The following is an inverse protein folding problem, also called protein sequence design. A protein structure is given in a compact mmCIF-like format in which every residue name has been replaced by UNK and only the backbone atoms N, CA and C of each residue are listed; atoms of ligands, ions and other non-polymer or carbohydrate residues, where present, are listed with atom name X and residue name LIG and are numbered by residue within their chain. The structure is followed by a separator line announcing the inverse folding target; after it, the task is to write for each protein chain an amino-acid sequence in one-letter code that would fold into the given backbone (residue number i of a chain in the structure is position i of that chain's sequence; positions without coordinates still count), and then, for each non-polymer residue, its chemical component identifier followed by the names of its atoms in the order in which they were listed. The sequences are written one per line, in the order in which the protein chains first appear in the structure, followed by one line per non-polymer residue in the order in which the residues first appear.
data_IF_247182709242
#
_entry.id   IF_247182709242
#
_cell.length_a   1.000
_cell.length_b   1.000
_cell.length_c   1.000
_cell.angle_alpha   90.00
_cell.angle_beta   90.00
_cell.angle_gamma   90.00
#
_symmetry.space_group_name_H-M   'P 1'
#
loop_
_entity.id
_entity.type
_entity.pdbx_description
1 polymer ?
#
# COMPACT_ATOMS: atom_id res chain seq x y z
N UNK A 1 -8.23 15.26 -22.17
CA UNK A 1 -6.78 15.26 -21.72
C UNK A 1 -6.94 14.56 -20.39
N UNK A 2 -5.73 13.68 -19.65
CA UNK A 2 -5.86 12.42 -18.75
C UNK A 2 -5.80 14.15 -17.53
N UNK A 3 -6.48 14.63 -17.08
CA UNK A 3 -6.59 15.12 -15.65
C UNK A 3 -5.51 14.69 -14.88
N UNK A 4 -4.43 15.06 -14.29
CA UNK A 4 -3.59 14.53 -12.84
C UNK A 4 -3.55 15.42 -11.88
N UNK A 5 -4.59 16.11 -11.35
CA UNK A 5 -4.76 17.24 -10.26
C UNK A 5 -3.77 16.72 -9.05
N UNK A 6 -3.38 15.96 -8.99
CA UNK A 6 -2.98 14.81 -7.58
C UNK A 6 -1.14 14.94 -8.20
N UNK A 7 -0.45 16.16 -7.34
CA UNK A 7 0.99 15.91 -7.60
C UNK A 7 2.00 15.55 -6.79
N UNK A 8 3.04 15.19 -7.20
CA UNK A 8 4.21 14.56 -6.08
C UNK A 8 5.00 15.39 -6.04
N UNK A 9 5.24 16.11 -5.15
CA UNK A 9 6.14 17.66 -4.75
C UNK A 9 7.65 17.04 -4.75
N UNK A 10 8.07 15.89 -4.67
CA UNK A 10 9.36 15.64 -4.98
C UNK A 10 10.13 15.41 -6.26
N UNK A 11 9.08 14.62 -6.93
CA UNK A 11 9.11 14.40 -8.25
C UNK A 11 8.57 14.73 -9.63
N UNK A 12 7.97 15.61 -9.14
CA UNK A 12 6.91 16.79 -10.08
C UNK A 12 5.74 15.69 -10.75
N UNK A 13 5.46 14.09 -10.42
CA UNK A 13 5.09 12.77 -10.68
C UNK A 13 3.24 13.21 -10.82
N UNK A 14 2.60 13.33 -11.91
CA UNK A 14 1.17 13.43 -11.63
C UNK A 14 0.09 12.04 -11.39
N UNK A 15 -0.83 12.02 -10.68
CA UNK A 15 -1.68 11.44 -10.53
C UNK A 15 -3.16 11.54 -10.95
N UNK A 16 -3.95 10.49 -10.88
CA UNK A 16 -5.36 11.07 -11.67
C UNK A 16 -6.34 10.65 -10.34
N UNK A 17 -5.45 9.76 -9.38
CA UNK A 17 -6.47 9.73 -7.93
C UNK A 17 -5.59 9.72 -6.62
N UNK A 18 -6.31 10.60 -5.82
CA UNK A 18 -5.58 10.56 -4.13
C UNK A 18 -4.57 9.81 -4.02
N UNK A 19 -5.13 8.13 -3.86
CA UNK A 19 -5.06 7.26 -3.02
C UNK A 19 -3.37 6.85 -3.79
N UNK A 20 -3.34 6.85 -5.22
CA UNK A 20 -2.10 6.66 -5.90
C UNK A 20 -0.78 7.78 -5.26
N UNK A 21 -1.24 8.92 -5.41
CA UNK A 21 -0.51 10.49 -4.76
C UNK A 21 0.04 9.58 -3.18
N UNK A 22 -0.67 9.23 -2.30
CA UNK A 22 -0.78 8.63 -0.79
C UNK A 22 0.27 7.89 -1.31
N UNK A 23 0.17 6.71 -1.81
CA UNK A 23 0.94 5.85 -2.21
C UNK A 23 2.44 5.87 -2.72
N UNK A 24 2.44 6.62 -3.41
CA UNK A 24 3.97 7.15 -4.03
C UNK A 24 4.97 7.91 -3.03
N UNK A 25 4.11 9.00 -2.01
CA UNK A 25 4.63 9.61 -0.84
C UNK A 25 5.22 8.67 0.21
N UNK A 26 4.25 7.07 0.27
CA UNK A 26 4.97 6.10 1.62
C UNK A 26 6.27 5.08 0.98
N UNK A 27 6.04 5.33 -0.46
CA UNK A 27 7.51 5.09 -1.11
C UNK A 27 8.44 5.76 -0.67
N UNK A 28 8.42 7.14 -0.83
CA UNK A 28 9.43 8.13 -0.65
C UNK A 28 10.28 7.94 0.93
N UNK A 29 9.19 7.99 2.02
CA UNK A 29 9.14 8.08 3.03
C UNK A 29 9.53 6.33 3.84
N UNK A 30 8.91 5.47 3.44
CA UNK A 30 9.41 4.19 3.73
C UNK A 30 7.81 3.89 5.11
N UNK A 31 7.29 4.64 4.84
CA UNK A 31 6.32 4.75 5.97
C UNK A 31 5.35 3.29 5.09
N UNK A 32 4.86 2.57 5.43
CA UNK A 32 3.55 1.56 5.42
C UNK A 32 2.63 1.71 6.44
N UNK A 33 1.56 1.67 6.24
CA UNK A 33 0.16 1.87 6.42
C UNK A 33 -0.46 0.66 7.29
N UNK A 34 -0.45 -0.19 6.50
CA UNK A 34 -1.45 -1.78 6.96
C UNK A 34 0.06 -2.57 7.45
N UNK A 35 -0.01 -3.00 8.98
CA UNK A 35 0.39 -4.05 9.01
C UNK A 35 0.04 -5.28 9.71
N UNK A 36 0.44 -6.43 9.46
CA UNK A 36 0.41 -7.79 9.53
C UNK A 36 0.43 -8.17 11.23
N UNK A 37 -0.81 -7.98 12.16
CA UNK A 37 -0.20 -8.37 13.43
C UNK A 37 0.12 -9.82 13.94
N UNK A 38 0.17 -10.62 12.90
CA UNK A 38 0.86 -12.22 13.04
C UNK A 38 2.00 -12.08 12.97
N UNK A 39 2.89 -11.15 11.91
CA UNK A 39 4.17 -11.48 11.27
C UNK A 39 4.94 -9.85 11.40
N UNK A 40 4.51 -8.90 11.95
CA UNK A 40 4.99 -7.63 11.71
C UNK A 40 5.04 -7.09 10.92
N UNK A 41 4.98 -7.45 9.63
CA UNK A 41 5.15 -7.32 7.68
C UNK A 41 4.31 -6.65 7.78
N UNK A 42 4.76 -5.24 6.86
CA UNK A 42 3.83 -3.83 6.59
C UNK A 42 3.38 -4.53 4.81
N UNK A 43 2.18 -3.38 4.80
CA UNK A 43 2.39 -2.90 3.14
C UNK A 43 1.61 -1.75 2.78
N UNK A 44 1.62 -1.20 1.84
CA UNK A 44 1.48 0.18 1.32
C UNK A 44 -0.20 -0.07 1.28
N UNK A 45 -0.94 -0.83 0.59
CA UNK A 45 -2.31 -1.37 0.75
C UNK A 45 -3.03 -2.01 1.60
N UNK A 46 -4.32 -2.05 1.52
CA UNK A 46 -4.65 -2.93 2.32
C UNK A 46 -4.92 -4.16 1.40
N UNK A 47 -5.21 -4.09 0.02
CA UNK A 47 -5.39 -5.38 -1.07
C UNK A 47 -4.00 -6.14 -0.60
N UNK A 48 -2.92 -5.45 -0.86
CA UNK A 48 -2.06 -6.45 -0.19
C UNK A 48 -1.73 -7.11 0.87
N UNK A 49 -2.16 -6.40 1.89
CA UNK A 49 -2.45 -6.98 3.41
C UNK A 49 -3.57 -7.96 3.57
N UNK A 50 -4.49 -8.29 2.81
CA UNK A 50 -5.45 -9.11 2.63
C UNK A 50 -5.20 -10.11 1.51
N UNK A 51 -4.31 -10.33 0.65
CA UNK A 51 -3.98 -11.10 0.12
C UNK A 51 -2.49 -11.45 1.03
N UNK A 52 -2.03 -11.15 1.79
CA UNK A 52 -1.23 -11.62 2.50
C UNK A 52 -1.40 -12.51 3.65
N UNK A 53 -2.96 -12.22 3.91
CA UNK A 53 -3.10 -12.67 4.79
C UNK A 53 -3.63 -14.19 4.62
N UNK A 54 -4.01 -14.44 3.97
CA UNK A 54 -4.16 -16.02 3.11
C UNK A 54 -2.83 -16.87 3.31
N UNK A 55 -2.05 -16.31 2.95
CA UNK A 55 -0.79 -17.54 3.50
C UNK A 55 -0.55 -17.66 4.59
N UNK A 56 -1.22 -17.29 5.49
CA UNK A 56 -0.77 -17.61 7.05
C UNK A 56 -2.65 -18.68 7.21
N UNK A 57 -3.77 -18.53 6.53
CA UNK A 57 -4.52 -19.10 6.82
C UNK A 57 -4.23 -21.02 6.15
N UNK A 58 -3.38 -20.61 4.71
CA UNK A 58 -2.96 -21.93 4.19
C UNK A 58 -1.79 -22.62 5.59
N UNK A 59 -1.08 -22.05 5.45
CA UNK A 59 0.29 -21.89 6.67
C UNK A 59 -0.38 -22.73 8.16
N UNK A 60 -1.65 -22.31 8.50
CA UNK A 60 -2.28 -22.43 9.81
C UNK A 60 -3.36 -23.35 9.47
N UNK A 61 -3.73 -24.75 9.16
CA UNK A 61 -4.71 -25.02 9.16
C UNK A 61 -6.01 -24.49 10.43
N UNK A 62 -7.13 -23.78 9.48
CA UNK A 62 -7.87 -23.76 10.28
C UNK A 62 -8.53 -25.23 11.23
N UNK A 63 -8.67 -24.87 12.50
CA UNK A 63 -9.30 -26.11 13.51
C UNK A 63 -10.57 -26.54 12.95
#
# INVERSE_FOLDING_TARGET
AEERPYKCGEYGKGFNQRSQLTIDQMIHTGERSYECLQCGKSFLTNSELLEHKRIHTVERPLP
#
